data_IF_589528482814
#
_entry.id   IF_589528482814
#
_cell.length_a   1.000
_cell.length_b   1.000
_cell.length_c   1.000
_cell.angle_alpha   90.00
_cell.angle_beta   90.00
_cell.angle_gamma   90.00
#
_symmetry.space_group_name_H-M   'P 1'
#
loop_
_entity.id
_entity.type
_entity.pdbx_description
1 polymer ?
#
# COMPACT_ATOMS: atom_id res chain seq x y z
N UNK A 1 16.51 2.31 6.56
CA UNK A 1 17.53 3.38 6.33
C UNK A 1 16.52 4.27 5.47
N UNK A 2 17.22 5.97 5.57
CA UNK A 2 16.79 6.88 5.09
C UNK A 2 16.78 7.43 3.72
N UNK A 3 15.85 8.10 3.26
CA UNK A 3 16.10 8.56 2.17
C UNK A 3 15.71 9.89 2.03
N UNK A 4 15.70 10.74 0.99
CA UNK A 4 15.11 12.17 0.89
C UNK A 4 14.84 12.59 -0.28
N UNK A 5 13.54 12.22 -0.27
CA UNK A 5 13.11 13.18 -1.86
C UNK A 5 13.55 14.25 -2.06
N UNK A 6 13.32 14.37 -3.78
CA UNK A 6 14.02 16.37 -4.10
C UNK A 6 13.40 16.77 -3.48
N UNK A 7 11.73 16.85 -3.18
CA UNK A 7 11.42 18.18 -1.72
C UNK A 7 12.14 18.18 -0.99
N UNK A 8 13.17 17.69 -0.57
CA UNK A 8 13.26 17.44 0.96
C UNK A 8 13.14 16.69 1.82
N UNK A 9 12.17 16.30 1.97
CA UNK A 9 11.19 14.69 2.81
C UNK A 9 11.96 13.84 2.55
N UNK A 10 11.78 13.37 3.65
CA UNK A 10 12.69 12.49 4.60
C UNK A 10 11.57 11.29 4.54
N UNK A 11 11.88 9.55 3.71
CA UNK A 11 11.31 8.68 4.15
C UNK A 11 12.26 7.34 4.53
N UNK A 12 11.16 7.27 5.50
CA UNK A 12 12.16 5.79 6.05
C UNK A 12 11.71 4.67 6.06
N UNK A 13 12.47 3.74 5.38
CA UNK A 13 12.33 2.25 5.01
C UNK A 13 13.08 1.22 5.36
N UNK A 14 12.49 -0.09 6.10
CA UNK A 14 13.29 -1.05 6.93
C UNK A 14 13.36 -1.89 5.41
N UNK A 15 14.52 -2.89 5.20
CA UNK A 15 14.89 -3.29 4.10
C UNK A 15 15.69 -4.63 4.75
N UNK A 16 14.53 -5.88 4.48
CA UNK A 16 15.39 -7.05 4.58
C UNK A 16 15.15 -8.31 3.88
N UNK A 17 16.53 -9.17 4.02
CA UNK A 17 16.62 -10.30 2.81
C UNK A 17 16.77 -9.67 1.53
N UNK A 18 16.93 -10.54 0.60
CA UNK A 18 17.29 -10.42 -0.77
C UNK A 18 16.40 -11.21 -1.25
N UNK A 19 16.84 -10.96 -3.06
CA UNK A 19 15.81 -11.15 -4.05
C UNK A 19 14.78 -11.06 -4.31
N UNK A 20 13.68 -11.78 -4.73
CA UNK A 20 12.62 -10.58 -5.43
C UNK A 20 11.63 -8.93 -4.35
N UNK A 21 11.58 -8.14 -5.35
CA UNK A 21 11.31 -6.96 -4.28
C UNK A 21 9.92 -7.16 -3.89
N UNK A 22 9.32 -6.68 -2.64
CA UNK A 22 7.91 -6.98 -2.07
C UNK A 22 8.18 -6.24 -0.92
N UNK A 23 7.22 -4.51 -1.12
CA UNK A 23 6.80 -3.42 -0.71
C UNK A 23 5.77 -3.07 -0.44
N UNK A 24 5.39 -2.93 1.10
CA UNK A 24 4.71 -3.03 2.29
C UNK A 24 4.80 -1.29 2.24
N UNK A 25 3.38 -1.38 2.16
CA UNK A 25 2.75 0.15 2.20
C UNK A 25 1.21 0.32 3.47
N UNK A 26 1.44 0.38 4.79
CA UNK A 26 0.76 0.64 5.58
C UNK A 26 -0.74 1.90 5.51
N UNK A 27 -1.74 1.53 6.23
CA UNK A 27 -2.54 2.56 6.24
C UNK A 27 -2.90 3.34 6.76
N UNK A 28 -3.55 4.46 6.83
CA UNK A 28 -3.50 5.75 7.47
C UNK A 28 -3.18 5.34 9.26
N UNK A 29 -2.58 6.56 9.78
CA UNK A 29 -2.07 6.70 11.65
C UNK A 29 -1.58 5.63 11.35
N UNK A 30 -0.88 4.17 10.96
CA UNK A 30 -0.15 3.50 11.14
C UNK A 30 1.46 3.90 10.78
N UNK A 31 2.21 2.81 11.01
CA UNK A 31 3.56 3.04 10.14
C UNK A 31 4.25 1.16 10.08
N UNK A 32 5.14 1.33 9.33
CA UNK A 32 6.03 -0.23 8.60
C UNK A 32 5.67 -1.13 9.77
N UNK A 33 5.71 -1.53 11.06
CA UNK A 33 5.82 -2.20 12.56
C UNK A 33 4.35 -2.07 12.08
N UNK A 34 3.17 -2.03 11.46
CA UNK A 34 1.82 -2.50 11.39
C UNK A 34 2.07 -4.25 10.79
N UNK A 35 3.57 -4.30 9.44
CA UNK A 35 3.64 -6.14 9.44
C UNK A 35 4.70 -6.53 9.64
N UNK A 36 4.70 -6.12 10.91
CA UNK A 36 6.15 -7.08 11.83
C UNK A 36 5.61 -8.26 12.02
N UNK A 37 4.13 -8.75 11.16
CA UNK A 37 4.18 -10.60 11.17
C UNK A 37 4.92 -10.73 10.02
N UNK A 38 4.75 -10.12 9.27
CA UNK A 38 5.36 -10.59 7.73
C UNK A 38 6.65 -10.50 7.21
N UNK A 39 7.68 -10.06 8.14
CA UNK A 39 8.78 -10.56 8.41
C UNK A 39 9.32 -11.43 8.36
N UNK A 40 9.09 -12.82 8.44
CA UNK A 40 9.38 -13.71 9.00
C UNK A 40 9.68 -14.39 6.73
N UNK A 41 8.84 -13.81 5.79
CA UNK A 41 9.50 -13.71 4.42
C UNK A 41 10.51 -13.09 3.79
N UNK A 42 11.76 -12.76 5.16
CA UNK A 42 12.67 -12.22 4.29
C UNK A 42 13.90 -13.20 4.53
N UNK A 43 13.36 -14.62 4.37
CA UNK A 43 14.47 -15.61 4.06
C UNK A 43 14.12 -15.72 2.83
N UNK A 44 12.90 -15.56 2.23
CA UNK A 44 12.87 -15.97 0.80
C UNK A 44 12.69 -14.86 0.03
N UNK A 45 12.74 -13.60 -0.01
CA UNK A 45 12.33 -12.35 -0.69
C UNK A 45 12.97 -11.08 0.01
N UNK A 46 13.10 -9.96 -0.92
CA UNK A 46 13.62 -8.78 -0.48
C UNK A 46 12.60 -8.00 -0.10
N UNK A 47 12.47 -7.67 1.21
CA UNK A 47 11.36 -6.86 1.80
C UNK A 47 11.68 -5.65 2.11
N UNK A 48 10.46 -4.56 1.60
CA UNK A 48 11.05 -3.03 2.12
C UNK A 48 9.66 -2.29 2.56
N UNK A 49 9.47 -2.44 4.26
CA UNK A 49 8.67 -1.99 4.87
C UNK A 49 8.80 -0.23 4.84
N UNK A 50 7.68 0.44 4.05
CA UNK A 50 7.93 2.19 3.75
C UNK A 50 7.04 2.76 4.99
N UNK A 51 7.77 3.51 6.18
CA UNK A 51 6.77 4.75 6.31
C UNK A 51 6.72 5.49 5.56
N UNK A 52 5.22 5.90 5.13
CA UNK A 52 4.71 7.07 4.39
C UNK A 52 4.97 8.56 4.37
N UNK A 53 5.26 9.24 4.07
CA UNK A 53 5.42 10.49 4.37
C UNK A 53 4.30 11.08 4.77
N UNK A 54 4.97 11.78 6.24
CA UNK A 54 3.53 12.25 7.42
C UNK A 54 3.51 10.93 8.31
N UNK A 55 4.01 9.68 8.26
CA UNK A 55 3.62 8.74 8.82
C UNK A 55 4.85 8.04 9.63
N UNK A 56 4.71 7.57 10.77
CA UNK A 56 5.97 6.40 11.22
C UNK A 56 6.91 7.17 12.09
N UNK A 57 8.55 6.69 11.46
CA UNK A 57 9.87 7.74 11.35
C UNK A 57 9.92 8.45 9.93
N UNK A 58 8.65 8.45 9.05
CA UNK A 58 9.20 9.32 7.95
C UNK A 58 9.67 11.00 8.34
N UNK A 59 9.77 11.64 7.53
CA UNK A 59 9.55 13.30 7.44
C UNK A 59 8.13 13.57 7.87
N UNK A 60 7.81 15.09 7.81
CA UNK A 60 6.33 15.45 8.07
C UNK A 60 5.88 15.42 6.56
N UNK A 61 4.83 15.05 6.08
CA UNK A 61 4.11 15.55 4.60
C UNK A 61 4.01 17.32 4.00
N UNK A 62 5.37 18.16 3.38
CA UNK A 62 4.83 18.80 3.60
C UNK A 62 4.58 19.66 2.00
N UNK A 63 4.24 18.65 1.29
CA UNK A 63 3.86 18.87 -0.19
C UNK A 63 1.84 18.71 0.22
N UNK A 64 1.06 17.87 -1.20
CA UNK A 64 0.01 18.08 -1.45
C UNK A 64 -0.19 16.97 -0.54
N UNK A 65 -1.76 16.94 0.47
CA UNK A 65 -1.67 15.42 0.93
C UNK A 65 -2.92 14.42 0.40
N UNK A 66 -2.05 13.82 -0.86
CA UNK A 66 -2.60 13.27 -1.78
C UNK A 66 -2.08 11.88 -2.04
N UNK A 67 -2.49 10.74 -2.32
CA UNK A 67 -2.35 9.72 -2.72
C UNK A 67 -1.19 9.91 -3.92
N UNK A 68 -1.22 10.76 -4.87
CA UNK A 68 -0.64 10.92 -5.85
C UNK A 68 0.62 11.30 -5.70
N UNK A 69 0.86 12.87 -4.40
CA UNK A 69 2.07 12.81 -3.92
C UNK A 69 3.11 11.57 -3.54
N UNK A 70 2.16 11.29 -2.59
CA UNK A 70 3.13 9.57 -1.87
C UNK A 70 3.42 9.08 -2.91
N UNK A 71 2.70 8.82 -4.13
CA UNK A 71 2.60 7.72 -5.07
C UNK A 71 4.35 8.46 -5.79
N UNK A 72 4.88 9.60 -6.52
CA UNK A 72 5.34 10.32 -6.76
C UNK A 72 7.06 9.91 -5.72
N UNK A 73 6.97 10.37 -4.69
CA UNK A 73 7.51 10.15 -3.30
C UNK A 73 8.60 8.27 -3.31
N UNK A 74 7.54 7.80 -3.39
CA UNK A 74 7.23 6.15 -3.52
C UNK A 74 7.94 5.56 -4.63
N UNK A 75 7.95 6.33 -5.88
CA UNK A 75 8.48 6.31 -6.90
C UNK A 75 10.11 6.47 -7.00
N UNK A 76 10.43 7.88 -5.78
CA UNK A 76 12.01 8.35 -6.29
C UNK A 76 12.81 7.52 -4.92
N UNK A 77 11.93 6.50 -4.22
CA UNK A 77 11.91 5.61 -3.63
C UNK A 77 13.15 4.96 -3.99
N UNK A 78 11.79 4.33 -4.94
CA UNK A 78 12.18 2.46 -5.46
C UNK A 78 13.25 3.07 -6.45
N UNK A 79 12.90 3.96 -7.13
CA UNK A 79 14.34 4.10 -8.29
C UNK A 79 15.45 4.30 -7.43
N UNK A 80 15.90 5.13 -6.54
CA UNK A 80 16.91 5.11 -5.52
C UNK A 80 17.93 3.94 -5.23
N UNK A 81 16.49 3.29 -4.94
CA UNK A 81 17.22 1.60 -4.53
C UNK A 81 17.11 0.37 -5.96
N UNK A 82 17.23 1.19 -7.41
CA UNK A 82 17.11 0.23 -8.23
C UNK A 82 16.38 -0.91 -8.51
N UNK A 83 15.26 -0.69 -8.09
CA UNK A 83 13.76 -1.68 -8.07
C UNK A 83 13.22 -1.83 -9.10
N UNK A 84 13.65 -2.30 -10.04
CA UNK A 84 13.12 -2.38 -11.33
C UNK A 84 11.80 -2.69 -11.52
N UNK A 85 11.39 -4.14 -10.79
CA UNK A 85 9.80 -4.70 -10.44
C UNK A 85 10.00 -4.87 -9.39
N UNK A 86 8.62 -4.90 -8.18
CA UNK A 86 8.20 -5.12 -7.07
C UNK A 86 6.78 -5.80 -6.81
N UNK A 87 6.40 -6.92 -6.21
CA UNK A 87 4.87 -6.89 -5.69
C UNK A 87 4.51 -5.80 -4.84
N UNK A 88 3.55 -4.87 -4.86
CA UNK A 88 2.93 -4.14 -3.81
C UNK A 88 1.95 -4.53 -2.99
N UNK A 89 2.13 -4.36 -2.17
CA UNK A 89 1.17 -5.28 -0.50
C UNK A 89 0.78 -4.12 0.44
N UNK A 90 -0.03 -3.32 -0.15
CA UNK A 90 -1.34 -2.64 0.76
C UNK A 90 -1.71 -3.01 1.72
N UNK A 91 -1.74 -1.80 2.69
CA UNK A 91 -3.13 -2.36 3.36
C UNK A 91 -4.32 -1.22 3.77
N UNK A 92 -5.33 -1.04 3.90
CA UNK A 92 -6.35 0.14 3.79
C UNK A 92 -5.66 1.04 2.62
N UNK A 93 -5.39 2.78 3.45
CA UNK A 93 -4.91 3.67 2.34
C UNK A 93 -3.28 3.28 2.09
N UNK A 94 -2.57 2.31 2.24
CA UNK A 94 -1.21 1.53 1.96
C UNK A 94 -1.66 1.11 0.49
N UNK A 95 -3.41 0.26 0.37
CA UNK A 95 -3.74 -0.39 -0.48
C UNK A 95 -4.54 0.84 -1.88
N UNK A 96 -4.87 1.73 -1.40
CA UNK A 96 -4.94 2.87 -1.83
C UNK A 96 -4.10 3.63 -2.53
N UNK A 97 -2.88 3.95 -2.31
CA UNK A 97 -1.33 4.18 -2.51
C UNK A 97 -0.99 3.23 -3.71
N UNK A 98 -1.02 1.84 -3.19
CA UNK A 98 -0.41 0.93 -4.28
C UNK A 98 -1.27 0.45 -5.60
N UNK A 99 -2.42 1.30 -5.15
CA UNK A 99 -3.82 1.44 -6.54
C UNK A 99 -3.06 2.83 -7.41
N UNK A 100 -2.70 3.83 -6.78
CA UNK A 100 -2.62 4.84 -6.64
C UNK A 100 -1.31 4.89 -8.17
N UNK A 101 -0.24 4.11 -7.51
CA UNK A 101 1.10 4.21 -8.04
C UNK A 101 1.08 3.25 -9.46
N UNK A 102 0.49 2.31 -9.14
CA UNK A 102 0.78 1.49 -10.46
C UNK A 102 -0.63 2.21 -11.38
N UNK A 103 -1.52 3.40 -11.19
CA UNK A 103 -2.17 3.85 -12.54
C UNK A 103 -0.73 5.04 -12.81
N UNK A 104 0.22 5.64 -12.05
CA UNK A 104 1.08 6.19 -12.37
C UNK A 104 2.46 5.77 -13.05
N UNK A 105 3.53 4.64 -11.96
CA UNK A 105 4.30 4.02 -12.20
C UNK A 105 3.87 2.66 -12.94
N UNK A 106 3.11 2.31 -13.41
CA UNK A 106 2.75 1.02 -13.38
C UNK A 106 3.92 -0.13 -14.00
N UNK A 107 4.82 0.68 -14.53
CA UNK A 107 6.01 -0.04 -15.29
C UNK A 107 6.77 -1.21 -14.23
N UNK A 108 7.11 -0.57 -13.10
CA UNK A 108 7.69 -1.28 -12.31
C UNK A 108 6.62 -2.20 -11.39
N UNK A 109 5.39 -2.22 -11.48
CA UNK A 109 4.92 -3.29 -11.22
C UNK A 109 4.48 -4.49 -11.48
N UNK A 110 4.83 -5.80 -10.50
CA UNK A 110 4.66 -7.17 -11.07
C UNK A 110 3.56 -7.36 -10.91
N UNK A 111 3.03 -6.99 -9.37
CA UNK A 111 1.45 -7.27 -8.75
C UNK A 111 1.12 -6.55 -7.61
N UNK A 112 -0.29 -6.34 -7.08
CA UNK A 112 -0.94 -5.78 -6.14
C UNK A 112 -1.27 -6.93 -5.39
N UNK A 113 -1.19 -6.98 -4.14
CA UNK A 113 -2.67 -7.33 -3.25
C UNK A 113 -2.68 -6.34 -2.06
N UNK A 114 -4.00 -5.89 -2.69
CA UNK A 114 -4.69 -5.04 -1.79
C UNK A 114 -5.49 -5.42 -1.19
N UNK A 115 -4.98 -5.12 0.29
CA UNK A 115 -5.98 -5.51 1.74
C UNK A 115 -7.21 -4.28 1.70
N UNK A 116 -8.29 -4.28 2.01
CA UNK A 116 -9.22 -3.44 2.28
C UNK A 116 -9.14 -2.33 1.81
N UNK A 117 -9.16 -1.77 0.79
CA UNK A 117 -8.35 -0.67 0.33
C UNK A 117 -9.86 -0.04 -0.52
N UNK A 118 -10.11 1.27 -0.57
CA UNK A 118 -11.13 1.59 -1.05
C UNK A 118 -10.09 2.98 -2.21
N UNK A 119 -10.93 2.61 -3.55
CA UNK A 119 -10.53 3.56 -4.05
C UNK A 119 -11.53 4.70 -4.63
N UNK A 120 -12.48 5.28 -3.74
CA UNK A 120 -13.07 6.26 -3.88
C UNK A 120 -13.71 6.14 -2.12
N UNK A 121 -14.32 7.18 -1.49
CA UNK A 121 -14.24 7.29 -0.30
C UNK A 121 -15.98 6.66 -0.09
N UNK A 122 -16.97 6.61 -1.16
CA UNK A 122 -17.56 6.08 -0.93
C UNK A 122 -17.94 4.28 -0.94
N UNK A 123 -16.71 3.59 -1.03
CA UNK A 123 -16.46 2.33 -0.65
C UNK A 123 -16.60 1.98 0.83
N UNK A 124 -16.74 3.31 1.65
CA UNK A 124 -17.04 3.04 3.05
C UNK A 124 -18.15 2.50 3.19
N UNK A 125 -18.67 1.53 4.82
CA UNK A 125 -19.95 1.70 4.66
C UNK A 125 -20.15 3.17 5.70
N UNK A 126 -21.39 3.04 5.85
CA UNK A 126 -21.63 4.43 6.96
C UNK A 126 -21.36 4.81 7.61
N UNK A 127 -21.10 3.95 8.97
CA UNK A 127 -20.63 3.89 10.03
C UNK A 127 -18.90 4.84 10.09
N UNK A 128 -18.45 3.73 9.38
CA UNK A 128 -16.89 3.91 9.13
C UNK A 128 -16.39 5.21 8.40
N UNK A 129 -17.48 5.50 7.38
CA UNK A 129 -17.56 7.00 6.64
C UNK A 129 -17.48 8.02 7.75
N UNK A 130 -18.58 8.32 8.37
CA UNK A 130 -18.77 9.13 9.70
C UNK A 130 -17.88 9.11 10.36
N UNK A 131 -17.24 8.16 10.78
CA UNK A 131 -16.09 7.76 11.75
C UNK A 131 -14.71 8.80 10.93
N UNK A 132 -14.44 9.13 9.81
CA UNK A 132 -13.82 9.67 9.00
C UNK A 132 -13.42 11.21 9.78
N UNK A 133 -14.57 11.49 9.23
CA UNK A 133 -15.17 13.08 9.59
C UNK A 133 -14.90 13.39 10.75
N UNK A 134 -15.57 12.23 12.30
CA UNK A 134 -14.95 12.86 13.31
C UNK A 134 -13.57 12.74 13.66
N UNK A 135 -12.90 11.69 13.23
CA UNK A 135 -11.71 11.85 13.23
C UNK A 135 -10.79 13.02 12.71
N UNK A 136 -10.64 13.18 11.79
CA UNK A 136 -9.67 14.39 10.88
C UNK A 136 -10.63 15.85 11.73
N UNK A 137 -11.62 16.03 12.39
CA UNK A 137 -11.98 16.81 12.84
C UNK A 137 -11.89 17.12 14.20
N UNK A 138 -11.43 16.29 14.93
CA UNK A 138 -10.76 15.36 16.09
C UNK A 138 -9.06 15.78 16.47
N UNK A 139 -8.63 14.91 15.13
CA UNK A 139 -7.16 15.59 14.53
C UNK A 139 -6.37 17.01 14.58
N UNK A 140 -7.75 18.05 13.82
CA UNK A 140 -7.16 19.62 13.90
C UNK A 140 -7.53 19.70 14.82
N UNK A 141 -8.51 20.01 16.03
CA UNK A 141 -9.23 20.33 17.08
C UNK A 141 -7.84 20.14 17.94
N UNK A 142 -7.47 18.91 17.80
CA UNK A 142 -6.13 18.02 19.48
C UNK A 142 -5.05 19.08 18.82
N UNK A 143 -4.67 19.35 17.48
CA UNK A 143 -3.40 19.58 16.76
C UNK A 143 -3.46 21.01 17.05
N UNK A 144 -4.26 21.89 17.73
CA UNK A 144 -3.95 23.56 17.91
C UNK A 144 -3.47 23.28 19.38
N UNK A 145 -3.64 22.30 20.19
CA UNK A 145 -2.63 21.82 21.83
C UNK A 145 -1.30 21.08 21.90
N UNK A 146 -1.42 20.04 20.89
CA UNK A 146 -0.71 19.10 20.96
C UNK A 146 -0.20 18.76 19.74
N UNK A 147 1.42 18.79 19.64
CA UNK A 147 2.12 18.92 18.47
C UNK A 147 1.98 17.05 18.10
N UNK A 148 1.58 16.37 18.62
CA UNK A 148 1.84 14.55 18.14
C UNK A 148 0.18 14.62 17.08
N UNK A 149 -0.99 14.88 17.53
CA UNK A 149 -2.08 15.55 16.82
C UNK A 149 -1.93 16.45 15.67
N UNK A 150 -0.86 17.55 15.87
CA UNK A 150 -0.82 17.87 14.57
C UNK A 150 -0.35 17.56 13.01
N UNK A 151 0.65 16.59 13.48
CA UNK A 151 1.18 15.46 12.09
C UNK A 151 -0.26 14.62 12.04
N UNK A 152 -1.05 14.05 13.08
CA UNK A 152 -2.09 13.50 12.42
C UNK A 152 -2.80 13.79 11.23
N UNK A 153 -3.51 15.43 11.98
CA UNK A 153 -4.18 16.29 11.53
C UNK A 153 -3.82 16.57 9.89
N UNK A 154 -2.31 16.27 9.29
CA UNK A 154 -1.63 16.65 7.89
C UNK A 154 -2.33 15.53 7.25
N UNK A 155 -1.94 14.71 7.64
CA UNK A 155 -2.30 12.86 7.18
C UNK A 155 -4.24 12.50 6.94
N UNK A 156 -4.76 13.10 8.15
CA UNK A 156 -5.89 12.90 8.04
C UNK A 156 -6.98 12.41 7.37
N UNK A 157 -6.62 13.63 6.23
CA UNK A 157 -7.28 14.08 4.85
C UNK A 157 -7.41 12.87 3.69
N UNK A 158 -6.59 12.03 3.69
CA UNK A 158 -6.01 10.85 3.06
C UNK A 158 -7.79 9.92 3.28
N UNK A 159 -8.00 9.88 4.53
CA UNK A 159 -8.74 9.31 4.49
C UNK A 159 -10.10 9.19 3.92
N UNK A 160 -9.82 10.02 3.27
CA UNK A 160 -11.44 10.64 2.53
C UNK A 160 -11.01 10.81 1.09
N UNK A 161 -9.73 10.86 0.50
CA UNK A 161 -9.32 11.02 -0.81
C UNK A 161 -9.78 10.09 -1.33
N UNK A 162 -9.53 10.28 -2.69
CA UNK A 162 -9.76 9.34 -3.87
C UNK A 162 -8.92 9.06 -4.77
N UNK A 163 -8.56 7.44 -4.72
CA UNK A 163 -7.49 7.09 -6.03
C UNK A 163 -7.57 8.25 -7.00
N UNK A 164 -7.08 9.21 -7.58
CA UNK A 164 -7.04 9.66 -9.20
C UNK A 164 -6.99 8.91 -10.05
N UNK A 165 -6.53 8.11 -10.59
CA UNK A 165 -6.67 7.20 -11.73
C UNK A 165 -7.44 7.05 -12.68
N UNK A 166 -7.60 7.30 -14.10
CA UNK A 166 -8.39 6.69 -14.93
C UNK A 166 -8.64 4.98 -15.26
N UNK A 167 -9.58 4.75 -14.91
CA UNK A 167 -9.90 3.29 -15.04
C UNK A 167 -9.67 1.95 -15.96
N UNK A 168 -9.20 3.15 -17.26
CA UNK A 168 -8.86 2.80 -18.19
C UNK A 168 -7.62 2.12 -18.36
N UNK A 169 -6.20 3.16 -17.62
CA UNK A 169 -5.48 2.42 -17.16
C UNK A 169 -5.18 0.99 -16.29
N UNK A 170 -5.78 0.97 -15.54
CA UNK A 170 -6.29 -0.17 -14.90
C UNK A 170 -6.82 -1.74 -15.86
N UNK A 171 -7.80 -1.25 -16.76
CA UNK A 171 -8.02 -2.04 -17.37
C UNK A 171 -6.83 -2.67 -18.69
N UNK A 172 -5.60 -2.22 -18.62
CA UNK A 172 -4.82 -2.32 -19.45
C UNK A 172 -3.45 -3.33 -18.67
N UNK A 173 -3.58 -3.21 -17.06
CA UNK A 173 -2.50 -3.62 -16.21
C UNK A 173 -1.89 -4.87 -16.70
N UNK A 174 -1.10 -5.41 -17.10
CA UNK A 174 -0.99 -6.62 -17.19
C UNK A 174 -0.74 -7.70 -16.14
N UNK A 175 -0.48 -7.33 -15.20
CA UNK A 175 -0.12 -8.16 -13.89
C UNK A 175 -1.20 -8.75 -13.18
N UNK A 176 -0.86 -9.41 -12.25
CA UNK A 176 -1.95 -10.21 -11.27
C UNK A 176 -2.12 -9.03 -10.01
N UNK A 177 -3.41 -8.85 -9.33
CA UNK A 177 -4.28 -7.80 -8.62
C UNK A 177 -5.00 -9.06 -7.98
N UNK A 178 -5.00 -9.15 -6.82
CA UNK A 178 -5.24 -9.29 -5.52
C UNK A 178 -6.04 -8.54 -4.60
N UNK A 179 -7.54 -8.08 -4.60
CA UNK A 179 -8.10 -7.23 -3.71
C UNK A 179 -8.90 -8.48 -2.48
N UNK A 180 -8.22 -8.16 -1.49
CA UNK A 180 -8.56 -8.78 -0.01
C UNK A 180 -9.27 -8.01 1.09
N UNK A 181 -10.51 -8.84 1.27
CA UNK A 181 -11.08 -7.89 1.98
C UNK A 181 -11.69 -8.71 3.25
N UNK A 182 -12.04 -8.94 4.87
CA UNK A 182 -12.74 -9.49 5.77
C UNK A 182 -14.25 -9.70 5.38
N UNK A 183 -14.99 -10.61 5.32
CA UNK A 183 -16.35 -10.58 5.44
C UNK A 183 -17.01 -9.17 6.53
N UNK A 184 -16.17 -9.34 7.62
CA UNK A 184 -16.81 -8.14 8.61
C UNK A 184 -15.63 -6.66 8.21
N UNK A 185 -15.93 -6.29 7.02
CA UNK A 185 -14.60 -5.14 6.95
C UNK A 185 -15.54 -4.06 7.02
N UNK A 186 -14.80 -3.10 7.08
CA UNK A 186 -15.84 -1.71 6.72
C UNK A 186 -15.86 -1.26 5.52
N UNK A 187 -14.67 -1.49 4.49
CA UNK A 187 -15.61 -1.45 3.20
C UNK A 187 -16.47 -3.09 2.90
N UNK A 188 -17.13 -1.60 2.15
CA UNK A 188 -18.33 -2.58 1.22
C UNK A 188 -17.61 -3.75 0.12
N UNK A 189 -18.27 -5.10 0.31
CA UNK A 189 -17.67 -5.84 -0.12
C UNK A 189 -17.72 -5.42 -1.83
N UNK A 190 -19.78 -4.97 -2.49
CA UNK A 190 -19.37 -4.89 -3.98
C UNK A 190 -18.77 -3.38 -4.29
N UNK A 191 -18.23 -2.90 -3.42
CA UNK A 191 -17.01 -1.94 -4.07
C UNK A 191 -15.63 -2.74 -4.24
N UNK A 192 -15.28 -3.47 -3.05
CA UNK A 192 -13.78 -4.27 -3.47
C UNK A 192 -14.20 -5.05 -4.44
N UNK A 193 -15.02 -5.46 -4.91
CA UNK A 193 -15.49 -6.73 -6.19
C UNK A 193 -15.27 -5.95 -7.59
N UNK A 194 -15.75 -4.88 -7.16
CA UNK A 194 -15.84 -3.68 -8.65
C UNK A 194 -14.39 -3.16 -8.73
N UNK A 195 -13.51 -2.93 -7.92
CA UNK A 195 -12.18 -2.72 -7.79
C UNK A 195 -11.34 -4.17 -8.73
N UNK A 196 -11.57 -5.42 -7.80
CA UNK A 196 -11.03 -6.40 -8.89
C UNK A 196 -11.23 -6.19 -10.26
N UNK A 197 -12.37 -6.14 -10.95
CA UNK A 197 -12.73 -6.39 -12.12
C UNK A 197 -12.70 -5.19 -12.96
N UNK A 198 -11.91 -4.27 -12.32
CA UNK A 198 -11.06 -3.28 -13.35
C UNK A 198 -10.01 -3.82 -13.87
N UNK A 199 -9.33 -4.97 -13.23
CA UNK A 199 -8.23 -5.68 -13.86
C UNK A 199 -8.19 -6.44 -14.65
N UNK A 200 -7.86 -6.99 -15.69
CA UNK A 200 -7.59 -7.82 -16.57
C UNK A 200 -7.36 -9.36 -15.61
N UNK A 201 -6.33 -9.18 -15.16
CA UNK A 201 -5.91 -10.29 -13.90
C UNK A 201 -6.35 -10.41 -12.69
N UNK A 202 -7.78 -9.46 -12.55
CA UNK A 202 -7.79 -8.98 -10.96
C UNK A 202 -8.72 -10.24 -10.39
N UNK A 203 -8.44 -10.71 -9.50
CA UNK A 203 -9.11 -11.80 -8.15
C UNK A 203 -9.40 -11.08 -6.72
N UNK A 204 -10.73 -11.00 -6.89
CA UNK A 204 -11.42 -10.97 -5.32
C UNK A 204 -11.47 -11.81 -4.74
N UNK A 205 -11.02 -11.36 -3.67
CA UNK A 205 -10.72 -12.86 -2.18
C UNK A 205 -11.52 -12.06 -1.37
N UNK A 206 -12.50 -13.01 -0.23
CA UNK A 206 -12.88 -12.43 1.03
C UNK A 206 -12.89 -13.67 2.18
N UNK A 207 -12.09 -12.63 3.13
CA UNK A 207 -11.61 -13.78 4.70
C UNK A 207 -12.85 -13.78 5.41
N UNK A 208 -13.79 -15.10 5.29
CA UNK A 208 -14.81 -15.38 6.55
C UNK A 208 -14.07 -15.11 8.01
N UNK A 209 -14.68 -14.56 8.68
CA UNK A 209 -14.53 -14.29 10.17
C UNK A 209 -13.49 -13.32 10.32
N UNK A 210 -13.07 -12.54 9.38
CA UNK A 210 -11.63 -11.30 9.26
C UNK A 210 -12.63 -10.14 9.10
N UNK A 211 -12.11 -9.14 9.46
CA UNK A 211 -12.60 -7.57 10.05
C UNK A 211 -11.30 -6.59 8.35
N UNK A 212 -11.00 -5.47 8.96
CA UNK A 212 -10.12 -5.11 8.34
C UNK A 212 -8.76 -5.67 8.72
N UNK A 213 -8.40 -5.59 9.52
CA UNK A 213 -6.33 -6.25 9.84
C UNK A 213 -5.98 -7.50 9.58
N UNK A 214 -6.42 -8.04 8.36
CA UNK A 214 -6.27 -9.47 8.24
C UNK A 214 -4.40 -9.96 8.18
N UNK A 215 -3.54 -8.70 7.56
CA UNK A 215 -2.57 -8.81 8.16
C UNK A 215 -1.77 -8.91 9.46
N UNK A 216 -2.54 -8.65 10.48
CA UNK A 216 -2.59 -8.74 11.97
C UNK A 216 -2.88 -10.23 12.41
N UNK A 217 -3.92 -10.21 12.32
CA UNK A 217 -5.41 -10.92 12.77
C UNK A 217 -5.20 -12.67 12.21
N UNK A 218 -4.92 -12.54 11.05
CA UNK A 218 -4.44 -13.72 10.03
C UNK A 218 -3.62 -13.86 9.22
N UNK A 219 -2.22 -13.02 10.27
CA UNK A 219 -0.92 -13.22 9.30
C UNK A 219 -0.71 -14.95 8.23
N UNK A 220 -0.79 -15.78 8.58
CA UNK A 220 -0.02 -16.93 8.36
C UNK A 220 -1.10 -17.11 6.92
N UNK A 221 -1.90 -16.61 6.70
CA UNK A 221 -2.97 -16.79 5.66
C UNK A 221 -2.52 -15.58 4.75
N UNK A 222 -2.52 -14.64 5.33
CA UNK A 222 -2.08 -13.03 4.12
C UNK A 222 -0.63 -13.47 3.90
N UNK A 223 0.35 -14.33 4.73
CA UNK A 223 1.76 -13.95 4.19
C UNK A 223 2.11 -15.65 3.29
N UNK A 224 1.15 -16.35 3.49
CA UNK A 224 0.97 -17.15 2.20
C UNK A 224 0.04 -16.87 1.03
N UNK A 225 -0.27 -16.21 1.08
CA UNK A 225 -0.91 -15.60 -0.17
C UNK A 225 -0.25 -14.68 -0.87
N UNK A 226 0.86 -13.60 -0.43
CA UNK A 226 2.03 -13.30 -0.36
C UNK A 226 2.76 -14.04 -1.42
N UNK A 227 3.32 -14.72 -0.48
CA UNK A 227 4.48 -15.90 -1.07
C UNK A 227 4.22 -16.61 -1.89
N UNK A 228 2.90 -16.82 -1.92
CA UNK A 228 2.17 -17.35 -3.76
C UNK A 228 2.35 -16.69 -4.43
N UNK A 229 1.90 -15.47 -4.53
CA UNK A 229 1.81 -14.59 -5.56
C UNK A 229 3.02 -14.23 -5.90
N UNK A 230 3.83 -13.69 -4.99
CA UNK A 230 5.11 -13.70 -5.64
C UNK A 230 6.22 -14.56 -6.38
N UNK A 231 5.83 -15.85 -5.74
CA UNK A 231 6.42 -17.26 -6.92
C UNK A 231 5.19 -17.21 -8.31
N UNK A 232 4.75 -16.99 -8.21
CA UNK A 232 3.71 -17.44 -9.36
C UNK A 232 4.20 -16.22 -10.29
N UNK A 233 4.90 -14.79 -9.72
CA UNK A 233 5.36 -13.93 -10.21
C UNK A 233 6.64 -13.91 -11.18
N UNK A 234 7.63 -14.72 -10.36
CA UNK A 234 8.84 -15.09 -10.49
C UNK A 234 8.60 -15.98 -11.58
N UNK A 235 7.75 -16.76 -11.90
CA UNK A 235 7.75 -18.00 -12.86
C UNK A 235 7.29 -17.25 -14.33
N UNK A 236 6.45 -16.69 -13.91
CA UNK A 236 5.84 -15.60 -15.35
C UNK A 236 6.42 -14.64 -15.83
N UNK A 237 8.11 -14.21 -15.05
CA UNK A 237 8.75 -13.65 -15.79
C UNK A 237 10.21 -14.54 -15.23
N UNK A 238 10.60 -15.20 -16.30
CA UNK A 238 12.01 -15.64 -16.29
C UNK A 238 13.10 -14.67 -16.54
N UNK A 239 13.85 -14.43 -15.36
CA UNK A 239 14.77 -13.84 -15.34
C UNK A 239 16.16 -14.67 -16.32
N UNK A 240 16.44 -13.64 -17.26
CA UNK A 240 17.68 -13.19 -17.91
C UNK A 240 18.53 -13.32 -17.30
N UNK A 241 18.92 -14.29 -16.85
CA UNK A 241 20.50 -14.53 -16.26
C UNK A 241 21.50 -13.89 -16.98
N UNK A 242 21.54 -12.67 -16.92
CA UNK A 242 22.78 -11.77 -17.58
C UNK A 242 24.10 -12.71 -16.60
N UNK A 243 24.55 -13.82 -17.63
CA UNK A 243 25.80 -14.47 -16.94
C UNK A 243 27.18 -13.09 -17.34
N UNK A 244 27.30 -12.52 -15.99
CA UNK A 244 28.57 -11.89 -16.06
C UNK A 244 29.74 -12.47 -17.17
N UNK A 245 30.25 -12.52 -18.09
CA UNK A 245 31.22 -13.00 -19.02
C UNK A 245 32.37 -12.24 -17.70
N UNK A 246 33.33 -13.00 -16.77
CA UNK A 246 34.41 -12.84 -16.18
C UNK A 246 35.35 -12.42 -17.42
#
# INVERSE_FOLDING_TARGET
>A
MEFYCKSGERIHVDILGEGFPIVFLHGNNLQSSYFAKQRVLEKSFKLLFVDSLGHGKSGELQGETSFAYLADSLEELLSSLSIEKCLLVGHSDGANLALEYAGRHGERVAGILANSGNITFSGLKFLPRYACYLEEWLYRFLGLFLPAFKRKSRVSPLLRENVDVPKEIFRKAPYPVVVLVGDRDMIKRKHSMAIAKLFPKGKFLERKGQGHNIPKKDSAYFNHLIEKMAQDIQLETPVSIVRRKN
#
